data_IF_659322522297
#
_entry.id   IF_659322522297
#
_cell.length_a   1.000
_cell.length_b   1.000
_cell.length_c   1.000
_cell.angle_alpha   90.00
_cell.angle_beta   90.00
_cell.angle_gamma   90.00
#
_symmetry.space_group_name_H-M   'P 1'
#
loop_
_entity.id
_entity.type
_entity.pdbx_description
1 polymer ?
#
# COMPACT_ATOMS: atom_id res chain seq x y z
N UNK A 1 16.75 11.33 -15.41
CA UNK A 1 17.46 12.61 -15.75
C UNK A 1 17.32 13.15 -14.03
N UNK A 2 16.10 13.58 -13.48
CA UNK A 2 15.98 14.25 -12.44
C UNK A 2 16.71 13.41 -11.18
N UNK A 3 16.36 11.64 -11.16
CA UNK A 3 17.11 11.04 -10.34
C UNK A 3 18.55 11.15 -10.22
N UNK A 4 19.45 11.16 -11.00
CA UNK A 4 20.61 11.51 -11.35
C UNK A 4 21.47 12.80 -10.66
N UNK A 5 20.68 13.63 -10.25
CA UNK A 5 20.85 15.09 -10.23
C UNK A 5 20.86 15.48 -8.88
N UNK A 6 19.58 14.67 -8.16
CA UNK A 6 19.15 15.05 -6.66
C UNK A 6 19.53 13.77 -6.17
N UNK A 7 20.84 13.02 -6.62
CA UNK A 7 20.99 11.76 -6.09
C UNK A 7 21.11 11.67 -4.61
N UNK A 8 21.88 12.74 -4.12
CA UNK A 8 22.58 13.06 -2.77
C UNK A 8 21.64 13.32 -1.82
N UNK A 9 20.55 14.02 -2.54
CA UNK A 9 19.25 14.39 -1.66
C UNK A 9 17.90 13.77 -2.01
N UNK A 10 17.56 12.85 -2.54
CA UNK A 10 16.24 11.83 -2.82
C UNK A 10 16.68 10.72 -1.39
N UNK A 11 15.67 10.84 -0.58
CA UNK A 11 15.03 10.39 0.40
C UNK A 11 15.70 11.46 1.88
N UNK A 12 16.46 12.04 1.45
CA UNK A 12 16.81 13.05 2.97
C UNK A 12 16.04 14.40 2.52
N UNK A 13 15.89 15.51 1.24
CA UNK A 13 15.29 16.40 1.76
C UNK A 13 14.09 16.30 -0.03
N UNK A 14 14.87 15.41 -0.64
CA UNK A 14 13.70 15.47 -1.94
C UNK A 14 13.12 14.24 -2.48
N UNK A 15 11.67 14.05 -2.64
CA UNK A 15 11.72 13.20 -3.42
C UNK A 15 11.22 13.05 -4.88
N UNK A 16 11.47 12.12 -6.26
CA UNK A 16 11.62 12.47 -7.07
C UNK A 16 10.70 10.89 -7.87
N UNK A 17 9.44 11.32 -8.61
CA UNK A 17 8.90 10.73 -9.03
C UNK A 17 8.52 10.97 -10.68
N UNK A 18 9.37 10.46 -11.36
CA UNK A 18 9.13 11.27 -13.05
C UNK A 18 9.63 12.29 -13.02
N UNK A 19 8.68 13.12 -12.85
CA UNK A 19 8.47 14.24 -13.59
C UNK A 19 8.03 15.07 -11.95
N UNK A 20 7.27 14.57 -11.17
CA UNK A 20 6.95 15.57 -9.83
C UNK A 20 7.85 15.66 -9.25
N UNK A 21 8.26 16.25 -8.49
CA UNK A 21 9.20 16.63 -6.95
C UNK A 21 8.22 16.93 -5.94
N UNK A 22 9.12 16.43 -4.65
CA UNK A 22 8.26 17.06 -3.53
C UNK A 22 9.68 17.68 -2.77
N UNK A 23 9.63 18.38 -2.36
CA UNK A 23 11.25 18.90 -1.16
C UNK A 23 10.40 19.25 0.23
N UNK A 24 10.83 18.34 0.98
CA UNK A 24 10.32 17.76 2.45
C UNK A 24 11.54 18.52 3.43
N UNK A 25 10.99 19.27 4.48
CA UNK A 25 12.15 19.60 6.05
C UNK A 25 11.87 19.33 6.91
N UNK A 26 12.27 18.13 7.94
CA UNK A 26 12.05 18.31 9.20
C UNK A 26 12.11 19.41 9.64
N UNK A 27 12.34 20.53 9.81
CA UNK A 27 12.12 21.89 10.59
C UNK A 27 11.63 23.31 9.16
N UNK A 28 10.98 24.37 10.05
CA UNK A 28 10.07 24.87 8.58
C UNK A 28 11.39 26.31 8.49
N UNK A 29 12.47 26.57 9.20
CA UNK A 29 13.18 27.49 9.33
C UNK A 29 13.99 26.74 8.48
N UNK A 30 14.48 25.64 8.20
CA UNK A 30 15.08 25.23 6.97
C UNK A 30 14.41 25.14 5.81
N UNK A 31 13.40 25.13 5.84
CA UNK A 31 12.98 24.70 4.33
C UNK A 31 13.28 25.70 3.19
N UNK A 32 13.44 26.88 3.63
CA UNK A 32 13.88 27.95 2.87
C UNK A 32 15.08 27.45 2.46
N UNK A 33 16.79 27.06 2.90
CA UNK A 33 17.45 26.79 3.00
C UNK A 33 17.73 25.66 2.18
N UNK A 34 16.93 24.43 2.05
CA UNK A 34 16.40 23.56 1.50
C UNK A 34 15.89 23.84 -0.15
N UNK A 35 15.26 24.42 -0.49
CA UNK A 35 14.60 25.00 -1.56
C UNK A 35 14.90 26.13 -2.31
N UNK A 36 16.35 26.42 -1.81
CA UNK A 36 17.19 27.47 -2.31
C UNK A 36 18.07 26.15 -3.18
N UNK A 37 18.73 25.85 -2.17
CA UNK A 37 20.09 24.35 -2.82
C UNK A 37 19.13 23.44 -3.87
N UNK A 38 17.96 22.75 -3.61
CA UNK A 38 17.25 22.78 -4.95
C UNK A 38 17.07 23.19 -5.89
N UNK A 39 17.02 24.76 -5.79
CA UNK A 39 17.06 25.60 -6.60
C UNK A 39 18.31 26.08 -8.13
N UNK A 40 19.48 25.56 -7.01
CA UNK A 40 20.46 26.08 -7.62
C UNK A 40 21.14 24.59 -8.61
N UNK A 41 20.49 23.49 -7.72
CA UNK A 41 20.77 22.32 -8.86
C UNK A 41 20.36 22.42 -9.95
N UNK A 42 18.87 22.85 -10.39
CA UNK A 42 17.96 23.02 -11.11
C UNK A 42 18.31 24.12 -11.95
N UNK A 43 18.79 25.11 -11.91
CA UNK A 43 19.29 26.25 -12.41
C UNK A 43 20.73 25.78 -13.34
N UNK A 44 21.84 25.02 -12.17
CA UNK A 44 22.52 24.65 -12.80
C UNK A 44 22.12 23.45 -14.04
N UNK A 45 21.68 23.05 -14.17
CA UNK A 45 21.22 22.20 -15.28
C UNK A 45 19.68 22.54 -16.26
N UNK A 46 19.72 23.74 -16.11
CA UNK A 46 18.92 24.93 -17.17
C UNK A 46 17.39 24.48 -17.16
N UNK A 47 16.87 23.51 -16.01
CA UNK A 47 15.52 23.44 -15.99
C UNK A 47 14.24 23.70 -14.93
N UNK A 48 13.61 24.53 -16.09
CA UNK A 48 12.35 25.09 -15.19
C UNK A 48 10.92 24.62 -14.77
N UNK A 49 10.56 25.18 -13.61
CA UNK A 49 9.05 24.67 -12.71
C UNK A 49 8.24 25.15 -14.11
N UNK A 50 7.18 24.75 -13.76
CA UNK A 50 5.83 25.11 -14.27
C UNK A 50 5.06 25.89 -13.13
N UNK A 51 5.30 27.02 -12.70
CA UNK A 51 4.30 28.02 -11.92
C UNK A 51 3.19 27.39 -11.51
N UNK A 52 2.55 27.16 -12.46
CA UNK A 52 1.10 26.97 -12.15
C UNK A 52 0.44 25.58 -11.71
N UNK A 53 1.65 24.83 -11.81
CA UNK A 53 1.16 23.34 -11.10
C UNK A 53 2.49 23.17 -9.76
N UNK A 54 3.21 24.36 -9.40
CA UNK A 54 3.85 24.38 -8.45
C UNK A 54 3.41 25.04 -6.95
N UNK A 55 3.06 24.29 -5.72
CA UNK A 55 2.81 25.12 -4.42
C UNK A 55 3.82 24.37 -3.28
N UNK A 56 4.23 25.82 -2.87
CA UNK A 56 5.21 26.54 -1.87
C UNK A 56 4.76 26.74 -0.39
N UNK A 57 5.30 26.20 0.45
CA UNK A 57 5.29 26.67 1.65
C UNK A 57 3.29 26.07 2.55
N UNK A 58 3.22 24.70 1.87
CA UNK A 58 2.03 23.96 1.72
C UNK A 58 2.22 22.94 3.06
N UNK A 59 1.36 22.65 4.01
CA UNK A 59 1.18 21.82 5.25
C UNK A 59 0.98 20.72 5.00
N UNK A 60 0.22 20.58 3.69
CA UNK A 60 -0.66 19.39 2.69
C UNK A 60 -0.46 19.67 1.05
N UNK A 61 0.32 18.79 0.43
CA UNK A 61 0.62 18.46 -0.51
C UNK A 61 -0.13 17.33 -1.50
N UNK A 62 -0.34 17.75 -3.01
CA UNK A 62 -0.99 16.56 -3.60
C UNK A 62 0.47 15.70 -4.09
N UNK A 63 0.32 14.64 -3.84
CA UNK A 63 1.31 14.01 -4.93
C UNK A 63 1.02 12.68 -5.04
N UNK A 64 1.43 11.74 -6.24
CA UNK A 64 0.66 10.71 -7.13
C UNK A 64 -0.55 10.40 -6.47
N UNK A 65 -1.53 11.59 -6.94
CA UNK A 65 -2.99 11.20 -6.33
C UNK A 65 -3.32 11.05 -5.17
N UNK A 66 -2.25 11.57 -3.86
CA UNK A 66 -3.00 11.62 -2.83
C UNK A 66 -2.43 12.51 -2.08
N UNK A 67 -2.70 12.74 -0.70
CA UNK A 67 -2.97 14.02 0.10
C UNK A 67 -1.79 13.48 1.27
N UNK A 68 -0.12 14.13 1.38
CA UNK A 68 0.53 14.02 2.12
C UNK A 68 0.75 15.24 3.10
N UNK A 69 0.11 15.05 4.51
CA UNK A 69 -0.10 15.70 5.50
C UNK A 69 0.85 15.16 6.23
N UNK A 70 1.36 15.94 7.41
CA UNK A 70 1.73 15.98 8.59
C UNK A 70 1.76 14.63 9.74
N UNK A 71 0.31 13.86 9.20
CA UNK A 71 0.15 13.13 9.78
C UNK A 71 0.26 12.05 9.31
N UNK A 72 0.52 11.99 7.64
CA UNK A 72 0.71 10.80 6.67
C UNK A 72 0.19 10.79 5.71
N UNK A 73 -0.39 9.88 5.31
CA UNK A 73 -0.74 10.13 3.54
C UNK A 73 -2.42 10.08 3.66
N UNK A 74 -2.95 10.44 2.91
CA UNK A 74 -4.46 10.29 2.83
C UNK A 74 -4.68 9.96 1.73
N UNK A 75 -6.30 9.59 1.43
CA UNK A 75 -6.93 9.22 -0.16
C UNK A 75 -7.02 10.88 -0.24
N UNK A 76 -6.59 11.48 -1.67
CA UNK A 76 -7.25 12.61 -2.07
C UNK A 76 -8.86 12.43 -2.32
N UNK A 77 -9.39 13.65 -1.63
CA UNK A 77 -10.85 14.19 -1.52
C UNK A 77 -11.11 13.69 -3.16
N UNK A 78 -10.76 14.43 -3.74
CA UNK A 78 -11.43 14.54 -5.60
C UNK A 78 -11.98 12.92 -6.23
N UNK A 79 -10.91 12.17 -5.22
CA UNK A 79 -11.00 10.60 -6.12
C UNK A 79 -12.37 10.15 -5.37
N UNK A 80 -12.17 10.51 -4.16
CA UNK A 80 -13.30 10.14 -3.03
C UNK A 80 -14.76 10.28 -3.90
N UNK A 81 -15.02 11.85 -4.19
CA UNK A 81 -15.86 12.19 -4.15
C UNK A 81 -16.40 11.83 -6.00
N UNK A 82 -15.58 11.64 -7.12
CA UNK A 82 -15.37 10.96 -7.94
C UNK A 82 -16.19 9.60 -7.94
N UNK A 83 -15.61 8.82 -7.02
CA UNK A 83 -16.16 7.36 -6.78
C UNK A 83 -17.98 7.46 -5.78
N UNK A 84 -18.12 8.73 -5.15
CA UNK A 84 -19.30 8.59 -4.60
C UNK A 84 -20.35 9.05 -5.39
N UNK A 85 -19.89 9.99 -6.50
CA UNK A 85 -21.06 10.39 -7.70
C UNK A 85 -20.95 9.38 -8.71
N UNK A 86 -19.95 8.44 -9.11
CA UNK A 86 -20.48 7.31 -9.75
C UNK A 86 -21.84 6.44 -9.70
N UNK A 87 -22.65 6.49 -10.80
CA UNK A 87 -23.94 5.60 -11.08
C UNK A 87 -23.40 4.14 -11.37
N UNK A 88 -23.91 3.05 -10.93
CA UNK A 88 -23.68 1.62 -11.07
C UNK A 88 -22.96 1.35 -12.48
N UNK A 89 -22.08 0.91 -12.85
CA UNK A 89 -21.85 0.29 -14.47
C UNK A 89 -22.81 -0.20 -14.73
N UNK A 90 -23.15 0.20 -16.03
CA UNK A 90 -24.04 -0.35 -17.06
C UNK A 90 -23.66 -1.20 -18.45
N UNK A 91 -22.41 -0.99 -18.90
CA UNK A 91 -21.51 -1.82 -19.26
C UNK A 91 -19.96 -2.07 -19.07
N UNK A 92 -19.08 -3.23 -19.99
CA UNK A 92 -17.61 -3.35 -19.56
C UNK A 92 -17.11 -1.78 -19.46
N UNK A 93 -17.20 -1.01 -20.18
CA UNK A 93 -16.39 0.40 -20.26
C UNK A 93 -16.18 0.99 -19.10
N UNK A 94 -17.53 1.20 -18.07
CA UNK A 94 -17.69 1.87 -17.15
C UNK A 94 -17.02 0.88 -16.12
N UNK A 95 -17.18 -0.10 -16.20
CA UNK A 95 -16.49 -1.15 -15.18
C UNK A 95 -14.96 -0.90 -15.10
N UNK A 96 -14.47 -0.99 -16.15
CA UNK A 96 -12.56 -0.06 -16.83
C UNK A 96 -13.02 1.01 -16.26
N UNK A 97 -13.59 2.12 -16.18
CA UNK A 97 -13.69 3.05 -15.16
C UNK A 97 -13.31 2.62 -13.98
N UNK A 98 -14.34 2.20 -13.55
CA UNK A 98 -14.18 2.08 -11.78
C UNK A 98 -13.42 1.18 -11.48
N UNK A 99 -12.42 0.20 -12.43
CA UNK A 99 -11.44 -0.65 -11.51
C UNK A 99 -10.18 0.01 -11.86
N UNK A 100 -10.09 1.00 -12.69
CA UNK A 100 -9.21 2.11 -12.77
C UNK A 100 -8.66 3.28 -12.10
N UNK A 101 -10.23 3.72 -11.13
CA UNK A 101 -10.33 4.59 -10.02
C UNK A 101 -9.55 3.84 -8.67
N UNK A 102 -10.85 2.24 -8.84
CA UNK A 102 -9.69 1.67 -7.44
C UNK A 102 -8.94 1.06 -7.49
N UNK A 103 -7.78 1.04 -8.64
CA UNK A 103 -6.05 0.95 -8.44
C UNK A 103 -5.74 1.83 -7.64
N UNK A 104 -5.92 3.27 -7.31
CA UNK A 104 -5.50 4.31 -6.53
C UNK A 104 -5.93 4.12 -5.04
N UNK A 105 -6.99 3.48 -4.76
CA UNK A 105 -7.00 3.11 -2.81
C UNK A 105 -6.74 1.68 -2.80
N UNK A 106 -6.27 0.99 -3.65
CA UNK A 106 -5.38 -0.27 -3.21
C UNK A 106 -4.61 -0.17 -2.03
N UNK A 107 -4.11 0.23 -1.64
CA UNK A 107 -2.97 0.85 -0.40
C UNK A 107 -3.60 1.14 0.59
N UNK A 108 -5.37 1.60 0.46
CA UNK A 108 -5.83 2.06 1.62
C UNK A 108 -7.17 0.94 2.06
N UNK A 109 -7.14 -0.39 1.48
CA UNK A 109 -8.36 -1.26 1.44
C UNK A 109 -8.03 -2.51 1.84
N UNK A 110 -7.67 -2.74 3.38
CA UNK A 110 -7.68 -4.05 3.72
C UNK A 110 -8.60 -5.11 3.11
N UNK A 111 -8.02 -6.72 2.41
CA UNK A 111 -8.56 -7.56 1.94
C UNK A 111 -9.06 -6.96 0.34
N UNK A 112 -8.62 -5.85 -0.32
CA UNK A 112 -9.11 -5.00 -1.80
C UNK A 112 -9.62 -5.90 -2.90
N UNK A 113 -8.35 -7.09 -2.77
CA UNK A 113 -8.56 -8.14 -4.12
C UNK A 113 -9.60 -9.06 -3.64
N UNK A 114 -10.15 -9.53 -2.89
CA UNK A 114 -11.51 -10.25 -2.22
C UNK A 114 -12.84 -9.38 -2.36
N UNK A 115 -12.70 -8.10 -2.16
CA UNK A 115 -13.92 -6.92 -1.58
C UNK A 115 -14.32 -7.07 -3.10
N UNK A 116 -13.43 -6.32 -3.76
CA UNK A 116 -13.67 -6.08 -4.96
C UNK A 116 -13.73 -7.51 -6.58
N UNK A 117 -13.56 -8.76 -5.93
CA UNK A 117 -13.31 -9.22 -7.20
C UNK A 117 -14.38 -8.95 -7.84
N UNK A 118 -15.81 -9.28 -7.86
CA UNK A 118 -17.01 -9.05 -8.83
C UNK A 118 -16.86 -8.53 -9.89
N UNK A 119 -15.98 -6.92 -9.58
CA UNK A 119 -15.82 -5.98 -11.17
C UNK A 119 -14.90 -6.47 -11.57
N UNK A 120 -13.66 -7.36 -11.13
CA UNK A 120 -12.60 -7.84 -11.68
C UNK A 120 -13.49 -9.17 -12.83
N UNK A 121 -14.28 -10.21 -12.05
CA UNK A 121 -14.98 -11.18 -12.94
C UNK A 121 -15.60 -10.15 -14.18
N UNK A 122 -16.81 -9.30 -14.09
CA UNK A 122 -17.13 -8.92 -15.04
C UNK A 122 -16.23 -8.38 -16.39
N UNK A 123 -15.23 -8.29 -16.18
CA UNK A 123 -13.93 -7.57 -16.84
C UNK A 123 -13.58 -9.45 -17.70
N UNK A 124 -13.72 -10.19 -17.31
CA UNK A 124 -13.15 -11.57 -17.77
C UNK A 124 -14.27 -12.04 -18.98
N UNK A 125 -15.84 -11.51 -18.42
CA UNK A 125 -16.96 -12.32 -19.24
C UNK A 125 -17.34 -11.19 -19.91
N UNK A 126 -16.81 -10.92 -20.92
CA UNK A 126 -17.00 -9.43 -22.07
C UNK A 126 -18.39 -9.34 -22.81
N UNK A 127 -18.63 -11.19 -22.97
CA UNK A 127 -20.24 -11.70 -23.31
C UNK A 127 -21.04 -11.89 -22.33
N UNK A 128 -22.20 -10.61 -22.25
CA UNK A 128 -23.57 -10.91 -21.49
C UNK A 128 -23.22 -10.07 -19.71
N UNK A 129 -22.74 -9.28 -19.97
CA UNK A 129 -22.61 -7.82 -18.90
C UNK A 129 -23.68 -8.20 -18.14
N UNK A 130 -23.80 -8.33 -16.83
CA UNK A 130 -24.83 -7.98 -15.91
C UNK A 130 -24.50 -7.52 -14.47
N UNK A 131 -24.76 -6.91 -13.82
CA UNK A 131 -24.19 -6.44 -12.80
C UNK A 131 -24.85 -6.69 -11.95
N UNK A 132 -24.59 -7.74 -11.05
CA UNK A 132 -25.21 -8.73 -10.27
C UNK A 132 -25.51 -7.86 -8.72
N UNK A 133 -25.96 -8.42 -7.61
CA UNK A 133 -26.66 -8.20 -6.63
C UNK A 133 -25.20 -7.78 -5.83
N UNK A 134 -24.40 -9.15 -5.81
CA UNK A 134 -22.80 -9.16 -5.38
C UNK A 134 -21.95 -7.66 -5.90
N UNK A 135 -22.37 -7.29 -7.19
CA UNK A 135 -21.31 -5.94 -7.58
C UNK A 135 -21.69 -5.14 -6.74
N UNK A 136 -23.84 -4.56 -6.99
CA UNK A 136 -24.04 -3.63 -5.97
C UNK A 136 -23.80 -3.92 -4.59
N UNK A 137 -23.73 -4.68 -4.16
CA UNK A 137 -23.14 -4.84 -2.27
C UNK A 137 -21.71 -4.19 -2.84
N UNK A 138 -21.10 -4.74 -3.45
CA UNK A 138 -19.60 -4.43 -3.56
C UNK A 138 -19.05 -2.87 -3.40
N UNK A 139 -20.32 -2.36 -4.17
CA UNK A 139 -20.25 -1.08 -4.91
C UNK A 139 -20.44 0.11 -3.65
N UNK A 140 -21.53 -0.38 -3.19
CA UNK A 140 -22.22 -0.12 -1.71
C UNK A 140 -21.60 0.22 -0.70
N UNK A 141 -20.76 -1.19 -0.55
CA UNK A 141 -19.36 -1.22 0.81
C UNK A 141 -18.56 -0.07 0.15
N UNK A 142 -18.10 -0.25 -1.03
CA UNK A 142 -16.72 0.51 -1.64
C UNK A 142 -17.09 1.94 -0.99
N UNK A 143 -18.70 3.00 -1.66
CA UNK A 143 -18.72 4.01 -1.33
C UNK A 143 -19.07 4.22 0.13
N UNK A 144 -19.25 3.30 1.30
CA UNK A 144 -19.29 3.31 2.71
C UNK A 144 -17.94 3.52 3.04
N UNK A 145 -16.75 2.99 2.85
CA UNK A 145 -15.86 2.52 3.08
C UNK A 145 -15.02 4.17 3.06
N UNK A 146 -14.98 4.72 1.92
CA UNK A 146 -14.22 5.70 1.37
C UNK A 146 -14.49 6.59 2.06
N UNK A 147 -15.70 6.65 2.53
CA UNK A 147 -16.33 8.05 3.50
C UNK A 147 -15.64 8.16 4.81
N UNK A 148 -14.31 7.02 5.28
CA UNK A 148 -14.13 6.96 6.57
C UNK A 148 -12.76 5.81 5.94
N UNK A 149 -11.73 6.10 4.72
CA UNK A 149 -11.28 5.97 4.47
C UNK A 149 -9.77 6.15 5.05
N UNK A 150 -8.83 4.88 5.89
CA UNK A 150 -7.97 4.94 7.07
C UNK A 150 -6.66 6.27 6.15
N UNK A 151 -6.30 6.44 6.99
CA UNK A 151 -4.77 7.57 6.46
C UNK A 151 -3.96 6.68 7.03
N UNK A 152 -2.86 6.26 6.09
CA UNK A 152 -1.70 5.64 6.36
C UNK A 152 -0.44 6.50 7.05
N UNK A 153 0.14 5.98 8.28
CA UNK A 153 1.14 6.78 8.92
C UNK A 153 2.35 5.80 8.94
N UNK A 154 3.28 6.90 8.82
CA UNK A 154 4.60 7.19 8.71
C UNK A 154 5.32 6.23 10.24
N UNK A 155 5.90 4.61 10.39
CA UNK A 155 6.43 4.58 11.60
C UNK A 155 7.96 5.53 11.79
N UNK A 156 8.13 5.36 13.30
CA UNK A 156 9.44 6.11 13.32
C UNK A 156 10.73 5.03 13.49
N UNK A 157 12.13 5.97 12.81
CA UNK A 157 13.10 4.77 13.10
C UNK A 157 13.06 4.21 14.29
N UNK A 158 13.17 2.94 14.30
CA UNK A 158 13.69 1.69 15.25
C UNK A 158 12.24 1.04 15.95
N UNK A 159 10.71 1.67 15.29
CA UNK A 159 9.67 1.60 15.71
C UNK A 159 9.31 -0.11 16.03
N UNK A 160 9.08 -0.10 16.26
CA UNK A 160 8.10 -1.97 16.19
C UNK A 160 7.21 -2.08 15.70
N UNK A 161 7.18 -2.73 14.44
CA UNK A 161 5.65 -2.81 13.43
C UNK A 161 4.51 -4.15 13.62
N UNK A 162 3.90 -4.05 13.61
CA UNK A 162 2.64 -5.39 13.46
C UNK A 162 2.20 -5.49 12.33
N UNK A 163 2.00 -7.22 11.83
CA UNK A 163 1.81 -7.44 10.79
C UNK A 163 0.41 -8.33 11.33
N UNK A 164 -1.08 -8.31 10.07
CA UNK A 164 -1.71 -9.34 10.24
C UNK A 164 -1.71 -9.83 9.19
N UNK A 165 -1.90 -11.19 8.75
CA UNK A 165 -1.94 -11.65 7.34
C UNK A 165 -3.46 -12.40 6.88
N UNK A 166 -4.10 -12.03 5.82
CA UNK A 166 -5.00 -13.27 5.78
C UNK A 166 -5.13 -13.75 4.27
N UNK A 167 -5.62 -14.52 4.00
CA UNK A 167 -5.41 -15.33 2.88
C UNK A 167 -7.03 -15.69 2.75
N UNK A 168 -7.86 -15.68 1.39
CA UNK A 168 -8.78 -16.55 0.57
C UNK A 168 -8.21 -17.86 -0.33
N UNK A 169 -9.61 -18.37 -0.57
CA UNK A 169 -9.42 -19.07 -1.93
C UNK A 169 -8.61 -18.49 -2.56
N UNK A 170 -8.87 -17.08 -3.08
CA UNK A 170 -8.51 -16.40 -4.09
C UNK A 170 -7.74 -15.20 -4.51
N UNK A 171 -7.30 -14.86 -2.79
CA UNK A 171 -6.48 -13.55 -2.58
C UNK A 171 -5.84 -13.73 -1.22
N UNK A 172 -4.99 -12.97 -1.10
CA UNK A 172 -4.26 -12.49 0.15
C UNK A 172 -3.36 -11.64 0.18
N UNK A 173 -4.27 -10.80 1.79
CA UNK A 173 -4.18 -9.25 2.02
C UNK A 173 -3.03 -9.59 2.91
N UNK A 174 -2.55 -7.94 3.38
CA UNK A 174 -1.87 -7.86 4.55
C UNK A 174 -1.64 -6.74 4.91
N UNK A 175 -2.11 -6.55 6.51
CA UNK A 175 -1.58 -4.86 6.65
C UNK A 175 -0.69 -5.06 7.77
N UNK A 176 -0.23 -3.67 7.47
CA UNK A 176 1.46 -3.27 8.42
C UNK A 176 0.93 -2.32 9.32
N UNK A 177 1.03 -2.46 10.93
CA UNK A 177 0.80 -1.35 11.63
C UNK A 177 1.53 -0.60 12.77
N UNK A 178 1.43 0.16 12.84
CA UNK A 178 2.68 0.58 14.19
C UNK A 178 1.20 1.24 15.10
N UNK A 179 2.04 0.72 16.69
CA UNK A 179 1.33 0.96 18.00
C UNK A 179 1.33 2.09 18.87
N UNK A 180 0.85 3.06 18.64
CA UNK A 180 1.37 4.40 19.66
C UNK A 180 -0.11 4.71 20.50
N UNK A 181 -0.54 4.09 20.98
CA UNK A 181 -1.55 4.03 22.35
C UNK A 181 -3.04 4.17 21.27
N UNK A 182 -2.77 3.17 20.19
CA UNK A 182 -3.72 2.27 19.23
C UNK A 182 -3.29 2.14 18.16
N UNK A 183 -3.75 0.69 17.31
CA UNK A 183 -3.36 0.66 16.24
C UNK A 183 -3.28 1.30 14.89
N UNK A 184 -2.30 1.92 14.56
CA UNK A 184 -2.81 2.31 12.66
C UNK A 184 -1.80 1.70 11.87
N UNK A 185 -2.56 1.80 10.53
CA UNK A 185 -2.14 1.48 9.46
C UNK A 185 -1.16 2.50 8.56
N UNK A 186 0.50 1.65 8.48
CA UNK A 186 0.68 1.85 7.60
C UNK A 186 1.18 1.38 6.41
N UNK A 187 0.53 0.52 6.07
CA UNK A 187 0.35 0.11 5.12
C UNK A 187 -0.27 -1.07 4.36
N UNK A 188 -1.26 -1.18 3.30
CA UNK A 188 -2.11 -2.17 3.19
C UNK A 188 -1.67 -2.78 1.56
N UNK A 189 -1.60 -4.15 1.73
CA UNK A 189 -1.20 -5.14 0.75
C UNK A 189 -2.40 -5.78 0.36
N UNK A 190 -2.90 -6.00 -0.52
CA UNK A 190 -3.66 -7.22 -1.41
C UNK A 190 -3.63 -7.25 -2.80
N UNK A 191 -3.54 -8.83 -3.29
CA UNK A 191 -2.97 -9.36 -4.27
C UNK A 191 -3.89 -10.71 -4.98
N UNK A 192 -4.49 -10.75 -5.73
CA UNK A 192 -5.62 -11.90 -6.64
C UNK A 192 -4.32 -12.95 -6.60
N UNK A 193 -4.37 -14.02 -6.17
CA UNK A 193 -3.79 -15.71 -6.40
C UNK A 193 -3.54 -16.00 -7.99
N UNK A 194 -3.17 -16.40 -8.38
CA UNK A 194 -3.09 -16.91 -9.87
C UNK A 194 -3.66 -18.06 -9.93
N UNK A 195 -4.03 -19.14 -10.37
CA UNK A 195 -4.44 -20.57 -10.68
C UNK A 195 -3.38 -21.06 -9.99
N UNK A 196 -2.31 -21.51 -10.36
CA UNK A 196 -1.93 -22.71 -9.41
C UNK A 196 -1.06 -22.09 -8.18
N UNK A 197 -1.50 -20.93 -7.51
CA UNK A 197 -1.43 -20.16 -6.08
C UNK A 197 -2.45 -20.49 -5.65
N UNK A 198 -4.15 -20.56 -6.21
CA UNK A 198 -4.96 -21.49 -5.03
C UNK A 198 -5.06 -22.26 -4.70
N UNK A 199 -4.02 -23.53 -5.34
CA UNK A 199 -4.35 -24.43 -4.93
C UNK A 199 -3.35 -25.10 -3.70
N UNK A 200 -2.58 -23.72 -3.14
CA UNK A 200 -1.84 -24.15 -2.30
C UNK A 200 -2.30 -24.32 -0.58
N UNK A 201 -1.90 -24.45 0.07
CA UNK A 201 -2.40 -25.00 1.55
C UNK A 201 -2.72 -23.46 2.08
N UNK A 202 -3.22 -23.30 2.78
CA UNK A 202 -4.00 -21.89 3.74
C UNK A 202 -2.82 -21.28 4.79
N UNK A 203 -1.68 -22.56 4.99
CA UNK A 203 -0.73 -22.31 5.71
C UNK A 203 0.59 -21.80 4.62
N UNK A 204 0.61 -22.63 3.57
CA UNK A 204 1.60 -21.99 2.38
C UNK A 204 1.15 -20.69 1.88
N UNK A 205 -0.15 -20.44 1.65
CA UNK A 205 -0.87 -18.95 1.23
C UNK A 205 -0.24 -17.93 2.05
N UNK A 206 -0.13 -18.31 3.39
CA UNK A 206 -0.27 -16.75 4.46
C UNK A 206 1.48 -16.84 4.74
N UNK A 207 2.35 -17.75 4.50
CA UNK A 207 3.71 -17.70 4.37
C UNK A 207 3.74 -17.02 2.81
N UNK A 208 3.45 -17.24 1.88
CA UNK A 208 3.11 -16.28 0.56
C UNK A 208 3.07 -15.27 0.47
N UNK A 209 1.80 -14.57 1.05
CA UNK A 209 1.31 -12.97 2.15
C UNK A 209 2.82 -12.85 2.53
N UNK A 210 3.53 -13.49 3.10
CA UNK A 210 4.41 -12.91 4.32
C UNK A 210 5.43 -12.05 3.02
N UNK A 211 6.33 -13.48 2.34
CA UNK A 211 7.29 -13.61 1.01
C UNK A 211 6.81 -12.04 0.39
N UNK A 212 5.84 -12.20 0.08
CA UNK A 212 5.20 -10.90 -0.63
C UNK A 212 5.29 -9.68 -0.08
N UNK A 213 5.18 -9.38 0.94
CA UNK A 213 5.14 -8.32 1.86
C UNK A 213 6.87 -7.89 1.89
N UNK A 214 7.76 -8.35 2.18
CA UNK A 214 8.94 -8.75 2.27
C UNK A 214 9.15 -8.10 1.38
N UNK A 215 9.29 -8.30 -0.13
CA UNK A 215 9.24 -7.72 -1.47
C UNK A 215 8.59 -6.67 -1.67
N UNK A 216 7.40 -6.23 -1.21
CA UNK A 216 7.19 -4.80 -1.31
C UNK A 216 7.19 -3.98 -0.64
N UNK A 217 7.56 -4.13 0.54
CA UNK A 217 8.04 -3.47 1.58
C UNK A 217 9.45 -3.89 2.08
N UNK A 218 10.66 -3.69 1.05
CA UNK A 218 11.60 -4.39 1.82
C UNK A 218 12.16 -2.94 2.75
N UNK A 219 12.75 -2.08 2.43
CA UNK A 219 12.57 -0.58 3.62
C UNK A 219 12.21 -0.75 4.84
N UNK A 220 10.62 -1.15 4.89
CA UNK A 220 10.11 -1.73 6.28
C UNK A 220 10.78 -2.53 7.33
N UNK A 221 11.04 -3.65 6.35
CA UNK A 221 11.54 -4.89 7.18
C UNK A 221 13.00 -4.80 7.27
N UNK A 222 14.11 -3.96 6.95
CA UNK A 222 15.28 -3.56 7.15
C UNK A 222 15.05 -2.60 8.14
N UNK A 223 14.64 -1.56 8.11
CA UNK A 223 14.07 -0.58 9.34
C UNK A 223 14.40 -1.15 10.20
N UNK A 224 13.26 -2.35 10.61
CA UNK A 224 11.69 -2.31 12.06
C UNK A 224 12.23 -3.49 12.37
N UNK A 225 11.98 -3.93 13.70
CA UNK A 225 11.24 -5.47 14.05
C UNK A 225 9.62 -5.69 12.90
N UNK A 226 9.49 -6.82 12.50
CA UNK A 226 8.57 -6.74 11.95
C UNK A 226 7.81 -8.14 13.41
N UNK A 227 6.30 -7.67 13.95
CA UNK A 227 5.50 -8.87 14.49
C UNK A 227 4.75 -9.49 13.83
N UNK A 228 4.87 -10.66 13.42
CA UNK A 228 3.54 -11.42 12.84
C UNK A 228 2.74 -11.61 13.50
N UNK A 229 1.61 -11.29 13.87
CA UNK A 229 -0.07 -11.84 14.78
C UNK A 229 -0.16 -13.13 14.15
N UNK A 230 -0.47 -14.04 14.38
CA UNK A 230 -0.92 -15.58 14.21
C UNK A 230 -1.41 -16.29 14.37
N UNK A 231 -2.67 -16.71 14.40
CA UNK A 231 -3.05 -17.83 15.16
C UNK A 231 -2.33 -19.22 14.69
N UNK A 232 -1.56 -19.44 13.52
CA UNK A 232 -0.82 -20.76 12.72
C UNK A 232 0.52 -20.37 13.19
N UNK A 233 1.22 -21.63 13.73
CA UNK A 233 2.34 -22.18 14.10
C UNK A 233 3.47 -21.76 12.88
N UNK A 234 3.50 -20.48 12.20
CA UNK A 234 4.27 -19.75 10.90
C UNK A 234 5.66 -20.07 11.39
N UNK A 235 6.33 -20.18 12.36
CA UNK A 235 7.49 -19.87 12.79
C UNK A 235 8.25 -21.40 12.90
N UNK A 236 7.13 -22.50 13.79
CA UNK A 236 7.84 -24.23 13.24
C UNK A 236 7.86 -24.79 12.14
N UNK A 237 6.75 -23.92 11.39
CA UNK A 237 6.82 -23.92 9.82
C UNK A 237 8.23 -23.79 9.02
N UNK A 238 8.53 -23.11 9.58
CA UNK A 238 9.81 -22.26 8.71
C UNK A 238 11.02 -22.68 9.56
N UNK A 239 11.08 -23.21 10.34
CA UNK A 239 12.16 -24.22 11.03
C UNK A 239 12.39 -25.34 10.50
N UNK A 240 11.19 -26.00 10.08
CA UNK A 240 10.99 -27.61 10.01
C UNK A 240 12.13 -27.86 8.60
N UNK A 241 13.30 -28.58 8.75
CA UNK A 241 14.11 -28.58 7.78
C UNK A 241 13.87 -29.57 6.68
N UNK A 242 12.35 -30.73 7.10
CA UNK A 242 11.52 -31.60 6.26
C UNK A 242 11.23 -30.77 5.08
N UNK A 243 10.67 -29.81 5.41
CA UNK A 243 10.13 -29.23 3.92
C UNK A 243 10.83 -28.81 2.72
N UNK A 244 10.90 -29.89 1.75
CA UNK A 244 11.73 -29.44 0.37
C UNK A 244 10.76 -28.26 -0.40
N UNK A 245 11.36 -27.97 -0.95
CA UNK A 245 11.53 -27.09 -2.26
C UNK A 245 11.13 -25.40 -1.81
N UNK A 246 9.62 -24.99 -1.80
CA UNK A 246 9.24 -23.58 -1.81
C UNK A 246 9.46 -22.99 -0.52
N UNK A 247 8.81 -23.73 0.42
CA UNK A 247 9.17 -23.23 1.92
C UNK A 247 10.37 -23.19 2.16
N UNK A 248 10.92 -23.78 2.23
CA UNK A 248 12.64 -23.89 2.56
C UNK A 248 13.13 -22.67 1.67
N UNK A 249 12.83 -22.34 0.43
CA UNK A 249 13.54 -20.75 -0.58
C UNK A 249 13.00 -19.74 0.59
N UNK A 250 11.69 -19.50 0.85
CA UNK A 250 11.13 -18.92 1.23
C UNK A 250 11.00 -18.66 2.75
N UNK A 251 11.63 -19.63 4.10
CA UNK A 251 12.42 -19.31 5.26
C UNK A 251 13.77 -18.58 5.06
N UNK A 252 14.23 -19.40 3.97
CA UNK A 252 15.80 -18.12 3.60
C UNK A 252 15.55 -17.01 3.73
N UNK A 253 14.57 -16.19 2.63
CA UNK A 253 14.14 -15.27 2.33
C UNK A 253 13.83 -14.66 3.72
N UNK A 254 13.10 -14.60 4.28
CA UNK A 254 12.34 -14.15 5.86
C UNK A 254 13.99 -14.11 6.50
N UNK A 255 14.57 -15.57 6.58
CA UNK A 255 15.50 -15.24 7.90
C UNK A 255 16.19 -14.11 7.80
N UNK A 256 16.30 -13.40 6.56
CA UNK A 256 17.17 -11.98 6.23
C UNK A 256 16.73 -10.67 6.51
N UNK A 257 15.67 -10.85 7.67
CA UNK A 257 15.00 -9.84 8.14
C UNK A 257 14.89 -9.81 9.96
N UNK A 258 14.41 -9.04 10.55
CA UNK A 258 13.93 -9.47 11.88
C UNK A 258 12.25 -9.48 12.08
N UNK A 259 12.02 -10.67 11.62
CA UNK A 259 10.72 -11.03 11.93
C UNK A 259 10.41 -12.08 13.39
N UNK A 260 9.37 -11.26 14.11
CA UNK A 260 8.99 -12.15 15.24
C UNK A 260 7.15 -12.49 15.20
N UNK A 261 7.07 -14.05 15.82
CA UNK A 261 6.07 -14.24 15.50
C UNK A 261 5.44 -14.22 16.68
N UNK A 262 4.29 -13.51 16.72
CA UNK A 262 2.96 -13.84 17.84
C UNK A 262 1.75 -14.36 18.08
N UNK A 263 1.28 -14.85 18.93
CA UNK A 263 -0.20 -16.10 18.91
C UNK A 263 -1.13 -14.29 18.92
N UNK A 264 -1.85 -13.96 18.36
CA UNK A 264 -3.18 -13.21 18.03
C UNK A 264 -3.74 -13.37 19.01
N UNK A 265 -3.85 -13.45 20.21
CA UNK A 265 -4.60 -13.06 21.03
C UNK A 265 -6.12 -12.77 21.09
N UNK A 266 -7.29 -12.85 21.49
CA UNK A 266 -7.96 -12.85 20.87
C UNK A 266 -8.55 -11.37 21.53
N UNK A 267 -8.59 -10.19 20.79
CA UNK A 267 -9.04 -9.24 21.91
C UNK A 267 -10.57 -9.48 21.54
N UNK A 268 -10.29 -9.32 22.84
CA UNK A 268 -11.98 -10.08 22.60
C UNK A 268 -13.11 -8.37 22.68
N UNK A 269 -13.63 -8.37 22.04
CA UNK A 269 -14.58 -7.28 21.37
C UNK A 269 -15.03 -6.51 22.48
#
# INVERSE_FOLDING_TARGET
>A
MMIRMFKDKIGCMVEVYINDMVVKSKWEIQHFDDLKEVFEVLRCHKLRFNADKCAFGVGVSKFLGYLITNRGIEVNPDHIEAVKSLKPPSNPKKVQVLTGMLATFNRFIFKFADHYRPFYQLLKKWKGFQWSEECKRAFQELKEYLVRAPMLTAPEPGEDLFMYLSVSEHAMSVVLLRDRGGQQAVYYISKTLVDAKMRYLPLEKLVLALVHATRKLPHYFQAHTVYVLTEYPLQSLLKRSNFMGRITKWGTRLGSFDIRYRLKSSVKG
#
